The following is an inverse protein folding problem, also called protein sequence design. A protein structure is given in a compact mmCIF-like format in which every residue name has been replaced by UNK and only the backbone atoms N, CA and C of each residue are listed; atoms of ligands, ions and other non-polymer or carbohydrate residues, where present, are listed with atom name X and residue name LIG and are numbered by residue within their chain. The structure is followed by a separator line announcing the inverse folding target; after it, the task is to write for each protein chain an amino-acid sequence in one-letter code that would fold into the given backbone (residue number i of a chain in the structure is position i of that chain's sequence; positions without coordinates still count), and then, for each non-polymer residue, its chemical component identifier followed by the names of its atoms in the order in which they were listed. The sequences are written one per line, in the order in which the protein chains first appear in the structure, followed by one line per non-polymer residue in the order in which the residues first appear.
data_IF_700173204319
#
_entry.id   IF_700173204319
#
_cell.length_a   1.000
_cell.length_b   1.000
_cell.length_c   1.000
_cell.angle_alpha   90.00
_cell.angle_beta   90.00
_cell.angle_gamma   90.00
#
_symmetry.space_group_name_H-M   'P 1'
#
loop_
_entity.id
_entity.type
_entity.pdbx_description
1 polymer ?
#
# COMPACT_ATOMS: atom_id res chain seq x y z
N UNK A 1 16.77 9.37 -18.90
CA UNK A 1 16.06 7.80 -18.87
C UNK A 1 14.92 8.63 -17.96
N UNK A 2 13.55 9.11 -18.23
CA UNK A 2 13.16 9.61 -16.99
C UNK A 2 12.53 8.14 -16.18
N UNK A 3 12.80 8.61 -14.61
CA UNK A 3 12.59 7.65 -13.82
C UNK A 3 10.83 7.90 -13.24
N UNK A 4 11.02 6.17 -13.08
CA UNK A 4 9.30 5.88 -13.17
C UNK A 4 9.46 5.46 -11.44
N UNK A 5 8.48 5.69 -10.74
CA UNK A 5 8.09 5.34 -9.41
C UNK A 5 6.44 5.04 -9.12
N UNK A 6 6.58 4.36 -8.08
CA UNK A 6 5.25 3.00 -7.48
C UNK A 6 4.79 4.23 -6.63
N UNK A 7 3.57 4.96 -6.30
CA UNK A 7 3.19 5.74 -4.96
C UNK A 7 1.68 5.39 -4.79
N UNK A 8 1.42 5.09 -3.81
CA UNK A 8 -0.20 5.22 -2.84
C UNK A 8 -0.47 6.48 -2.35
N UNK A 9 -2.10 6.46 -2.59
CA UNK A 9 -2.60 7.61 -2.42
C UNK A 9 -4.20 7.18 -2.06
N UNK A 10 -3.59 7.33 -0.12
CA UNK A 10 -4.89 6.73 0.77
C UNK A 10 -6.48 7.12 0.31
N UNK A 11 -7.41 6.63 0.31
CA UNK A 11 -8.67 7.08 0.44
C UNK A 11 -9.15 7.06 1.98
N UNK A 12 -9.64 7.73 2.58
CA UNK A 12 -10.23 7.90 3.66
C UNK A 12 -11.23 9.00 3.53
N UNK A 13 -12.78 8.70 3.57
CA UNK A 13 -13.08 7.42 3.90
C UNK A 13 -13.11 6.98 2.33
N UNK A 14 -13.48 5.35 2.75
CA UNK A 14 -13.15 4.18 1.77
C UNK A 14 -14.41 4.51 0.05
N UNK A 15 -13.91 4.67 -1.17
CA UNK A 15 -15.10 4.74 -1.51
C UNK A 15 -15.83 3.33 -2.28
N UNK A 16 -16.47 3.42 -3.21
CA UNK A 16 -17.65 3.01 -3.59
C UNK A 16 -16.98 2.74 -4.68
N UNK A 17 -17.75 1.11 -5.49
CA UNK A 17 -16.80 1.20 -6.56
C UNK A 17 -17.31 1.97 -7.81
N UNK A 18 -18.21 2.35 -7.79
CA UNK A 18 -18.48 3.96 -8.79
C UNK A 18 -17.40 4.90 -8.31
N UNK A 19 -17.52 5.51 -6.90
CA UNK A 19 -16.54 6.50 -6.81
C UNK A 19 -15.15 6.30 -7.22
N UNK A 20 -14.34 5.29 -7.51
CA UNK A 20 -13.16 4.50 -7.60
C UNK A 20 -13.12 4.87 -9.01
N UNK A 21 -14.05 4.08 -9.59
CA UNK A 21 -14.08 4.21 -11.30
C UNK A 21 -14.13 5.48 -11.63
N UNK A 22 -14.82 6.40 -11.23
CA UNK A 22 -14.56 7.78 -11.20
C UNK A 22 -13.76 9.06 -11.22
N UNK A 23 -13.14 7.99 -10.02
CA UNK A 23 -11.27 8.63 -9.50
C UNK A 23 -10.59 8.72 -11.14
N UNK A 24 -10.41 7.02 -11.05
CA UNK A 24 -9.40 6.86 -12.42
C UNK A 24 -10.07 7.43 -14.01
N UNK A 25 -10.99 7.78 -13.58
CA UNK A 25 -11.29 7.81 -15.25
C UNK A 25 -11.10 9.11 -15.15
N UNK A 26 -10.77 10.39 -14.05
CA UNK A 26 -10.87 11.82 -14.33
C UNK A 26 -9.24 12.14 -14.41
N UNK A 27 -8.50 10.61 -13.83
CA UNK A 27 -6.80 10.85 -14.09
C UNK A 27 -6.56 9.78 -14.99
N UNK A 28 -6.72 9.27 -15.23
CA UNK A 28 -6.34 8.01 -16.37
C UNK A 28 -5.44 8.81 -17.48
N UNK A 29 -5.62 10.15 -17.83
CA UNK A 29 -5.05 10.75 -18.88
C UNK A 29 -4.34 11.69 -18.55
N UNK A 30 -3.66 11.58 -16.95
CA UNK A 30 -2.86 12.83 -17.05
C UNK A 30 -1.36 12.23 -17.16
N UNK A 31 -0.88 13.78 -17.79
CA UNK A 31 1.05 13.53 -18.70
C UNK A 31 1.38 12.83 -17.73
N UNK A 32 2.37 11.66 -17.97
CA UNK A 32 3.48 10.92 -17.37
C UNK A 32 2.60 10.09 -15.84
N UNK A 33 1.09 9.73 -16.35
CA UNK A 33 0.93 8.69 -15.39
C UNK A 33 0.69 7.45 -16.17
N UNK A 34 1.70 6.47 -16.06
CA UNK A 34 1.40 5.10 -16.88
C UNK A 34 0.63 4.49 -16.19
N UNK A 35 0.28 3.98 -15.03
CA UNK A 35 -1.14 3.05 -14.47
C UNK A 35 -1.22 3.42 -13.16
N UNK A 36 -2.70 3.63 -13.00
CA UNK A 36 -3.72 3.78 -11.78
C UNK A 36 -4.48 2.80 -11.52
N UNK A 37 -4.11 1.88 -10.22
CA UNK A 37 -5.14 0.93 -10.00
C UNK A 37 -5.64 0.91 -8.67
N UNK A 38 -6.57 0.72 -7.90
CA UNK A 38 -7.54 0.64 -6.53
C UNK A 38 -6.77 -0.76 -6.13
N UNK A 39 -6.67 -0.72 -5.24
CA UNK A 39 -6.85 -2.13 -3.86
C UNK A 39 -7.41 -2.19 -3.28
N UNK A 40 -8.50 -2.95 -3.28
CA UNK A 40 -9.64 -2.91 -2.76
C UNK A 40 -9.53 -3.67 -1.19
N UNK A 41 -8.23 -4.14 -0.48
CA UNK A 41 -7.72 -4.83 0.83
C UNK A 41 -7.71 -3.53 1.81
N UNK A 42 -6.84 -2.75 1.15
CA UNK A 42 -6.81 -2.16 1.97
C UNK A 42 -6.96 -0.26 0.86
N UNK A 43 -8.00 0.58 1.13
CA UNK A 43 -8.27 1.31 -0.01
C UNK A 43 -7.76 2.67 -0.12
N UNK A 44 -6.96 2.23 -1.05
CA UNK A 44 -6.13 3.16 -1.66
C UNK A 44 -5.89 3.26 -3.39
N UNK A 45 -5.27 4.28 -3.93
CA UNK A 45 -4.69 4.24 -5.30
C UNK A 45 -3.17 3.88 -5.50
N UNK A 46 -3.05 2.96 -6.46
CA UNK A 46 -1.83 2.75 -6.33
C UNK A 46 -1.43 3.51 -8.12
N UNK A 47 -0.59 3.93 -7.89
CA UNK A 47 -0.35 4.44 -9.38
C UNK A 47 1.04 4.61 -9.66
N UNK A 48 1.27 4.48 -11.01
CA UNK A 48 2.70 4.37 -11.70
C UNK A 48 2.77 5.54 -12.46
N UNK A 49 4.32 6.00 -12.37
CA UNK A 49 4.07 7.77 -13.09
C UNK A 49 5.84 8.06 -12.95
N UNK A 50 5.67 9.39 -14.08
CA UNK A 50 6.98 9.77 -13.94
C UNK A 50 7.52 10.47 -12.55
N UNK A 51 8.54 10.17 -12.04
CA UNK A 51 9.07 10.95 -10.99
C UNK A 51 8.69 12.28 -11.26
N UNK A 52 8.72 12.99 -12.08
CA UNK A 52 8.59 14.56 -12.43
C UNK A 52 7.02 14.47 -11.83
N UNK A 53 5.94 13.94 -12.16
CA UNK A 53 4.72 14.39 -12.31
C UNK A 53 3.82 13.65 -10.90
N UNK A 54 4.91 13.01 -10.33
CA UNK A 54 4.13 12.37 -8.78
C UNK A 54 3.06 13.12 -8.07
N UNK A 55 3.51 14.59 -7.72
CA UNK A 55 3.19 15.45 -7.17
C UNK A 55 1.57 16.31 -7.74
N UNK A 56 1.98 16.38 -9.05
CA UNK A 56 1.09 16.74 -10.06
C UNK A 56 -0.39 15.84 -10.10
N UNK A 57 -0.04 14.69 -10.10
CA UNK A 57 -0.95 12.85 -10.19
C UNK A 57 -1.43 12.95 -8.72
N UNK A 58 -0.22 13.48 -7.83
CA UNK A 58 -1.17 12.92 -6.31
C UNK A 58 -2.46 14.14 -5.95
N UNK A 59 -1.92 15.29 -6.54
CA UNK A 59 -2.84 16.49 -6.27
C UNK A 59 -3.92 16.04 -6.98
N UNK A 60 -4.17 15.79 -8.56
CA UNK A 60 -4.86 15.51 -9.03
C UNK A 60 -6.12 14.07 -8.33
N UNK A 61 -5.52 13.15 -7.95
CA UNK A 61 -6.41 12.05 -7.14
C UNK A 61 -6.64 13.09 -5.96
N UNK A 62 -6.34 13.72 -4.99
CA UNK A 62 -7.01 14.43 -4.13
C UNK A 62 -7.89 15.19 -4.23
N UNK A 63 -7.86 16.10 -5.30
CA UNK A 63 -8.83 16.95 -5.71
C UNK A 63 -9.87 16.41 -6.33
N UNK A 64 -9.66 15.19 -6.65
CA UNK A 64 -11.41 14.26 -6.86
C UNK A 64 -11.52 13.82 -5.90
N UNK A 65 -11.09 12.66 -4.73
CA UNK A 65 -11.26 12.71 -3.29
C UNK A 65 -11.86 13.50 -2.84
N UNK A 66 -11.47 14.58 -2.51
CA UNK A 66 -12.13 16.32 -1.63
C UNK A 66 -13.56 16.24 -2.33
N UNK A 67 -13.46 16.56 -3.57
CA UNK A 67 -14.97 16.99 -4.25
C UNK A 67 -16.32 15.83 -4.17
N UNK A 68 -15.16 14.29 -4.20
CA UNK A 68 -16.68 13.74 -3.69
C UNK A 68 -17.08 13.36 -2.50
N UNK A 69 -15.87 13.36 -1.49
CA UNK A 69 -16.02 13.37 -0.10
C UNK A 69 -17.34 15.07 0.33
N UNK A 70 -17.28 15.85 -0.09
CA UNK A 70 -17.97 16.89 -0.20
C UNK A 70 -19.11 16.93 -0.79
N UNK A 71 -19.84 16.11 -1.67
CA UNK A 71 -20.70 15.95 -2.49
C UNK A 71 -21.62 14.57 -1.33
N UNK A 72 -20.80 14.01 -0.87
CA UNK A 72 -21.28 12.76 -0.07
C UNK A 72 -21.27 12.30 1.52
N UNK A 73 -20.28 13.44 2.06
CA UNK A 73 -20.00 12.84 3.33
C UNK A 73 -20.18 14.14 4.13
N UNK A 74 -20.41 13.95 5.64
CA UNK A 74 -20.34 15.12 6.63
C UNK A 74 -19.80 14.17 7.67
N UNK A 75 -19.56 15.95 8.82
CA UNK A 75 -18.80 15.19 9.93
C UNK A 75 -19.92 14.66 10.97
N UNK A 76 -19.81 13.85 11.45
CA UNK A 76 -20.58 13.37 12.75
C UNK A 76 -20.74 14.15 13.72
N UNK A 77 -22.41 14.77 14.05
CA UNK A 77 -23.16 15.34 14.90
C UNK A 77 -22.82 14.52 16.00
N UNK A 78 -21.56 15.31 17.22
CA UNK A 78 -21.60 14.29 18.22
C UNK A 78 -23.03 14.37 19.21
N UNK A 79 -23.74 14.59 18.93
CA UNK A 79 -24.89 14.60 19.86
C UNK A 79 -26.08 13.27 18.80
N UNK A 80 -25.44 13.17 18.07
CA UNK A 80 -26.04 11.68 17.30
C UNK A 80 -25.14 10.65 17.59
N UNK A 81 -25.96 9.64 18.36
CA UNK A 81 -25.44 8.44 18.17
C UNK A 81 -25.60 7.34 16.57
N UNK A 82 -24.49 7.61 16.29
CA UNK A 82 -24.41 6.81 14.98
C UNK A 82 -22.96 5.69 15.13
N UNK A 83 -23.28 4.48 15.12
CA UNK A 83 -22.22 3.47 15.06
C UNK A 83 -21.02 3.72 13.64
N UNK A 84 -21.28 4.45 13.06
CA UNK A 84 -20.45 4.94 11.93
C UNK A 84 -18.97 6.48 12.16
N UNK A 85 -18.41 6.37 11.50
CA UNK A 85 -17.15 7.58 11.43
C UNK A 85 -17.57 8.78 10.75
N UNK A 86 -18.51 8.30 9.89
CA UNK A 86 -18.63 9.33 8.99
C UNK A 86 -20.74 9.42 8.91
N UNK A 87 -20.81 11.03 8.37
CA UNK A 87 -22.25 10.49 8.17
C UNK A 87 -22.75 10.54 6.73
N UNK A 88 -22.93 9.54 6.05
CA UNK A 88 -23.37 9.37 4.88
C UNK A 88 -24.73 10.38 4.27
N UNK A 89 -24.41 11.73 3.56
CA UNK A 89 -25.65 12.39 3.37
C UNK A 89 -25.93 12.57 1.80
N UNK A 90 -25.40 11.71 0.79
CA UNK A 90 -25.93 11.22 -0.36
C UNK A 90 -26.50 10.66 -0.86
N UNK A 91 -27.93 10.76 -1.20
CA UNK A 91 -29.09 9.37 -1.66
C UNK A 91 -28.43 8.52 -2.44
N UNK A 92 -27.08 8.98 -3.12
CA UNK A 92 -25.98 7.79 -4.33
C UNK A 92 -25.06 8.28 -4.06
N UNK A 93 -24.70 7.43 -2.94
CA UNK A 93 -23.21 7.92 -2.30
C UNK A 93 -21.95 6.52 -3.43
N UNK A 94 -21.23 7.29 -3.73
CA UNK A 94 -19.44 7.01 -3.50
C UNK A 94 -19.00 6.78 -2.76
N UNK A 95 -19.17 7.29 -1.45
CA UNK A 95 -18.29 6.81 -0.13
C UNK A 95 -19.17 6.23 0.88
N UNK A 96 -18.41 5.21 1.43
CA UNK A 96 -18.82 4.77 2.50
C UNK A 96 -17.98 4.80 4.08
N UNK A 97 -18.95 4.56 4.81
CA UNK A 97 -17.80 4.33 6.69
C UNK A 97 -17.18 3.21 6.83
N UNK A 98 -15.89 3.59 7.17
CA UNK A 98 -15.02 2.60 7.60
C UNK A 98 -15.99 1.49 7.95
N UNK A 99 -16.79 1.97 9.09
CA UNK A 99 -17.63 0.55 9.99
C UNK A 99 -18.90 -0.51 8.77
N UNK A 100 -18.91 0.15 7.75
CA UNK A 100 -19.94 -0.37 6.58
C UNK A 100 -18.81 -1.09 5.81
N UNK A 101 -17.94 -0.64 5.25
CA UNK A 101 -16.81 -1.42 4.46
C UNK A 101 -15.82 -2.26 5.08
N UNK A 102 -15.95 -2.37 6.62
CA UNK A 102 -15.22 -3.27 7.25
C UNK A 102 -16.21 -4.77 7.21
N UNK A 103 -17.78 -4.61 8.18
CA UNK A 103 -18.38 -5.23 8.15
C UNK A 103 -18.81 -5.74 7.04
N UNK A 104 -18.92 -5.48 5.70
CA UNK A 104 -19.33 -6.05 4.55
C UNK A 104 -18.01 -6.81 3.65
N UNK A 105 -16.63 -6.19 4.15
CA UNK A 105 -15.36 -6.57 3.74
C UNK A 105 -15.58 -6.28 2.23
N UNK A 106 -14.62 -6.17 1.72
CA UNK A 106 -13.99 -5.50 0.30
C UNK A 106 -14.77 -6.86 -0.80
N UNK A 107 -15.04 -7.89 -0.52
CA UNK A 107 -15.28 -8.90 -1.19
C UNK A 107 -16.53 -8.84 -1.57
N UNK A 108 -17.89 -8.13 -0.76
CA UNK A 108 -18.73 -7.24 -0.99
C UNK A 108 -19.42 -6.60 -2.05
N UNK A 109 -18.28 -5.87 -2.38
CA UNK A 109 -18.24 -4.87 -3.51
C UNK A 109 -17.66 -5.38 -4.55
N UNK A 110 -18.36 -4.93 -5.98
CA UNK A 110 -18.07 -5.93 -6.92
C UNK A 110 -16.99 -4.67 -7.88
N UNK A 111 -15.99 -4.29 -7.69
CA UNK A 111 -14.97 -3.39 -8.80
C UNK A 111 -15.07 -4.07 -9.48
N UNK A 112 -14.88 -3.07 -10.97
CA UNK A 112 -14.77 -3.06 -12.15
C UNK A 112 -13.01 -3.57 -12.12
N UNK A 113 -13.04 -5.03 -12.96
CA UNK A 113 -11.75 -5.14 -12.84
C UNK A 113 -10.14 -4.61 -13.99
N UNK A 114 -11.17 -3.22 -14.67
CA UNK A 114 -10.09 -2.72 -15.19
C UNK A 114 -9.98 -1.42 -13.77
N UNK A 115 -10.44 -1.24 -12.97
CA UNK A 115 -9.98 -0.63 -11.51
C UNK A 115 -9.01 -1.04 -10.41
N UNK A 116 -9.15 -2.14 -10.91
CA UNK A 116 -8.28 -3.34 -9.86
C UNK A 116 -7.26 -4.24 -10.74
N UNK A 117 -6.93 -4.48 -11.69
CA UNK A 117 -6.17 -5.30 -12.16
C UNK A 117 -5.30 -4.36 -13.51
N UNK A 118 -4.21 -5.01 -13.89
CA UNK A 118 -3.61 -4.19 -14.74
C UNK A 118 -4.12 -4.56 -16.24
N UNK A 119 -4.33 -3.83 -16.94
CA UNK A 119 -5.18 -3.86 -18.36
C UNK A 119 -4.87 -5.63 -19.17
N UNK A 120 -3.84 -6.13 -19.35
CA UNK A 120 -3.32 -7.38 -19.40
C UNK A 120 -4.15 -8.82 -19.13
N UNK A 121 -3.96 -8.43 -17.71
CA UNK A 121 -4.82 -9.43 -16.79
C UNK A 121 -6.18 -9.06 -16.73
N UNK A 122 -6.57 -7.89 -16.58
CA UNK A 122 -8.32 -7.79 -16.24
C UNK A 122 -8.69 -8.72 -17.88
N UNK A 123 -8.11 -8.51 -18.29
CA UNK A 123 -8.88 -9.10 -20.01
C UNK A 123 -9.07 -11.06 -19.50
N UNK A 124 -8.70 -11.51 -18.69
CA UNK A 124 -8.34 -12.70 -18.50
C UNK A 124 -9.99 -13.19 -17.76
N UNK A 125 -9.92 -14.61 -18.21
CA UNK A 125 -11.45 -15.00 -17.49
C UNK A 125 -11.70 -15.72 -16.33
N UNK A 126 -10.39 -15.73 -15.55
CA UNK A 126 -10.30 -15.79 -14.17
C UNK A 126 -8.89 -15.07 -13.45
N UNK A 127 -8.69 -14.30 -12.48
CA UNK A 127 -7.76 -13.46 -12.37
C UNK A 127 -8.14 -13.31 -10.51
N UNK A 128 -6.85 -13.13 -10.01
CA UNK A 128 -6.65 -12.81 -8.38
C UNK A 128 -5.56 -12.07 -8.81
N UNK A 129 -5.31 -11.56 -7.15
CA UNK A 129 -3.98 -10.85 -6.91
C UNK A 129 -3.84 -11.82 -5.69
N UNK A 130 -2.19 -11.92 -5.56
CA UNK A 130 -1.33 -12.25 -4.65
C UNK A 130 -0.43 -11.48 -3.93
N UNK A 131 -0.58 -11.72 -2.09
CA UNK A 131 0.18 -10.75 -1.50
C UNK A 131 0.93 -11.65 -1.10
N UNK A 132 1.50 -12.63 -0.95
CA UNK A 132 2.07 -13.52 -0.48
C UNK A 132 3.65 -13.10 -0.02
N UNK A 133 4.18 -11.98 -0.40
CA UNK A 133 5.52 -11.22 0.02
C UNK A 133 5.20 -9.85 0.12
N UNK A 134 4.12 -9.13 0.72
CA UNK A 134 3.90 -8.13 0.99
C UNK A 134 4.53 -7.86 2.65
N UNK A 135 4.56 -8.92 3.18
CA UNK A 135 4.99 -9.50 4.75
C UNK A 135 6.75 -9.90 4.65
N UNK A 136 7.32 -9.33 3.69
CA UNK A 136 8.41 -10.30 3.28
C UNK A 136 9.57 -9.04 2.77
N UNK A 137 10.10 -8.35 3.88
CA UNK A 137 11.19 -6.98 3.09
C UNK A 137 12.00 -7.31 1.85
N UNK A 138 12.23 -7.99 2.15
CA UNK A 138 13.80 -8.93 1.27
C UNK A 138 13.22 -9.96 0.43
N UNK A 139 12.46 -10.11 0.70
CA UNK A 139 11.42 -10.91 -0.60
C UNK A 139 11.24 -10.46 -1.83
N UNK A 140 11.05 -10.78 -3.19
CA UNK A 140 11.02 -10.38 -4.49
C UNK A 140 10.45 -11.21 -5.21
N UNK A 141 9.18 -11.51 -6.41
CA UNK A 141 9.36 -12.31 -6.95
C UNK A 141 10.38 -13.03 -7.57
N UNK A 142 11.35 -12.48 -8.12
CA UNK A 142 12.51 -12.88 -8.68
C UNK A 142 13.17 -13.39 -7.58
N UNK A 143 13.24 -13.34 -6.61
CA UNK A 143 13.95 -13.69 -5.66
C UNK A 143 13.30 -15.38 -5.07
N UNK A 144 11.84 -15.40 -5.43
CA UNK A 144 11.20 -16.69 -5.44
C UNK A 144 11.56 -17.56 -6.11
N UNK A 145 11.57 -16.92 -7.33
CA UNK A 145 12.16 -17.62 -9.01
C UNK A 145 13.14 -18.35 -9.17
N UNK A 146 14.26 -17.65 -8.37
CA UNK A 146 15.78 -17.84 -8.33
C UNK A 146 15.85 -18.82 -8.01
N UNK A 147 16.67 -20.02 -8.52
CA UNK A 147 17.20 -21.48 -8.17
C UNK A 147 17.25 -21.88 -6.72
N UNK A 148 16.59 -22.71 -6.24
CA UNK A 148 16.87 -22.97 -4.73
C UNK A 148 17.08 -24.26 -4.85
N UNK A 149 17.96 -23.91 -5.54
CA UNK A 149 19.45 -25.57 -5.40
C UNK A 149 18.38 -26.55 -6.09
N UNK A 150 17.85 -25.95 -7.18
CA UNK A 150 17.77 -26.88 -8.29
C UNK A 150 17.91 -26.31 -9.55
N UNK A 151 18.53 -26.93 -10.57
CA UNK A 151 19.42 -26.83 -11.61
C UNK A 151 17.82 -26.16 -13.09
N UNK A 152 17.01 -25.59 -12.40
CA UNK A 152 16.14 -24.83 -13.23
C UNK A 152 15.87 -23.10 -12.89
N UNK A 153 16.99 -22.38 -13.74
CA UNK A 153 15.99 -21.19 -13.81
C UNK A 153 14.69 -20.92 -14.22
N UNK A 154 13.95 -20.27 -13.51
CA UNK A 154 12.35 -20.63 -13.99
C UNK A 154 12.18 -18.83 -14.18
N UNK A 155 12.29 -17.84 -14.92
CA UNK A 155 11.95 -16.53 -15.37
C UNK A 155 10.59 -16.42 -15.16
N UNK A 156 10.25 -15.21 -15.07
CA UNK A 156 8.70 -15.07 -15.42
C UNK A 156 7.70 -15.24 -16.69
N UNK A 157 8.90 -15.78 -18.04
CA UNK A 157 7.99 -15.66 -18.97
C UNK A 157 7.82 -17.42 -18.80
N UNK A 158 9.00 -18.05 -18.27
CA UNK A 158 8.73 -19.41 -18.46
C UNK A 158 7.59 -19.92 -16.97
N UNK A 159 7.22 -19.29 -15.95
CA UNK A 159 6.72 -19.38 -15.35
C UNK A 159 5.07 -19.33 -16.18
N UNK A 160 5.15 -18.20 -16.40
CA UNK A 160 3.97 -17.97 -17.41
C UNK A 160 3.46 -19.61 -18.05
N UNK A 161 4.48 -19.53 -19.01
CA UNK A 161 4.46 -20.84 -19.86
C UNK A 161 3.96 -22.20 -19.33
N UNK A 162 4.64 -22.57 -18.08
CA UNK A 162 4.74 -23.97 -16.96
C UNK A 162 3.04 -24.22 -16.78
N UNK A 163 2.27 -22.98 -16.48
CA UNK A 163 1.30 -22.53 -15.40
C UNK A 163 0.13 -22.11 -16.45
N UNK A 164 0.34 -21.68 -17.30
CA UNK A 164 -0.92 -21.09 -18.48
C UNK A 164 -1.10 -20.05 -18.08
N UNK A 165 -0.66 -18.94 -17.29
CA UNK A 165 -1.26 -17.97 -16.86
C UNK A 165 -0.04 -17.36 -17.42
N UNK A 166 -0.90 -15.56 -16.55
CA UNK A 166 -0.79 -14.12 -17.36
C UNK A 166 0.05 -13.29 -16.08
N UNK A 167 0.72 -13.21 -15.69
CA UNK A 167 1.58 -12.87 -14.67
C UNK A 167 2.40 -11.24 -14.60
N UNK A 168 1.37 -9.97 -14.18
CA UNK A 168 1.54 -8.81 -13.61
C UNK A 168 2.44 -8.60 -11.96
N UNK A 169 3.17 -7.93 -11.98
CA UNK A 169 3.64 -7.43 -10.52
C UNK A 169 3.54 -5.94 -9.99
N UNK A 170 3.65 -5.98 -9.23
CA UNK A 170 4.10 -3.92 -8.50
C UNK A 170 5.61 -3.85 -8.45
N UNK A 171 6.11 -2.61 -9.16
CA UNK A 171 7.24 -2.16 -8.93
C UNK A 171 8.33 -3.20 -7.85
N UNK A 172 7.90 -3.34 -6.47
CA UNK A 172 8.56 -3.72 -5.82
C UNK A 172 8.51 -5.46 -5.75
N UNK A 173 7.56 -5.62 -6.89
CA UNK A 173 8.03 -7.42 -6.54
C UNK A 173 7.22 -8.38 -6.18
N UNK A 174 6.64 -7.60 -4.82
CA UNK A 174 6.05 -7.80 -3.14
C UNK A 174 4.28 -8.45 -3.93
N UNK A 175 3.62 -7.28 -4.79
CA UNK A 175 2.26 -8.52 -5.40
C UNK A 175 2.28 -8.63 -6.17
N UNK A 176 1.25 -9.67 -6.27
CA UNK A 176 1.28 -10.42 -8.36
C UNK A 176 0.10 -10.16 -8.27
N UNK A 177 -0.26 -9.87 -9.64
CA UNK A 177 -1.67 -9.88 -10.12
C UNK A 177 -1.19 -11.42 -11.54
N UNK A 178 -2.12 -12.28 -11.32
CA UNK A 178 -2.22 -13.47 -11.95
C UNK A 178 -3.85 -13.73 -12.56
N UNK A 179 -3.73 -13.76 -13.39
CA UNK A 179 -4.35 -14.41 -15.33
C UNK A 179 -4.61 -15.41 -15.72
N UNK A 180 -5.52 -16.28 -15.40
CA UNK A 180 -5.80 -17.23 -16.61
C UNK A 180 -7.15 -17.45 -17.47
N UNK A 181 -6.88 -18.47 -18.71
CA UNK A 181 -8.46 -18.89 -19.43
C UNK A 181 -8.54 -19.73 -19.20
N UNK A 182 -8.03 -20.77 -18.45
CA UNK A 182 -8.00 -22.23 -18.27
C UNK A 182 -9.11 -22.55 -17.26
N UNK A 183 -8.72 -22.10 -16.13
CA UNK A 183 -9.75 -22.29 -14.63
C UNK A 183 -9.45 -21.52 -13.60
N UNK A 184 -10.35 -22.27 -12.43
CA UNK A 184 -9.70 -21.37 -11.56
C UNK A 184 -9.02 -21.90 -10.76
N UNK A 185 -9.02 -23.57 -11.05
CA UNK A 185 -8.07 -24.23 -10.35
C UNK A 185 -6.75 -24.17 -10.75
N UNK A 186 -6.46 -23.38 -11.97
CA UNK A 186 -4.72 -23.49 -12.42
C UNK A 186 -4.52 -22.44 -11.10
N UNK A 187 -5.06 -21.32 -10.43
CA UNK A 187 -4.73 -20.38 -10.13
C UNK A 187 -4.47 -20.79 -8.49
N UNK A 188 -5.69 -21.48 -8.26
CA UNK A 188 -5.02 -22.16 -6.77
C UNK A 188 -3.62 -23.17 -6.81
N UNK A 189 -3.13 -23.57 -7.61
CA UNK A 189 -2.45 -24.45 -8.49
C UNK A 189 -0.92 -23.32 -8.33
N UNK A 190 -1.04 -22.24 -8.92
CA UNK A 190 -0.12 -21.23 -8.58
C UNK A 190 0.45 -20.32 -7.39
N UNK A 191 -1.00 -20.12 -6.71
CA UNK A 191 -0.81 -19.97 -5.27
C UNK A 191 -0.30 -20.41 -4.24
N UNK A 192 -0.90 -22.23 -4.35
CA UNK A 192 -0.49 -23.08 -4.11
C UNK A 192 0.77 -23.38 -3.85
N UNK A 193 1.73 -23.48 -5.14
CA UNK A 193 3.51 -23.87 -5.34
C UNK A 193 4.21 -22.76 -4.50
N UNK A 194 3.93 -21.74 -4.45
CA UNK A 194 4.40 -20.53 -3.72
C UNK A 194 3.39 -19.74 -2.25
N UNK A 195 2.74 -20.75 -1.88
CA UNK A 195 1.85 -20.13 -0.85
C UNK A 195 2.98 -20.57 0.42
N UNK A 196 4.08 -21.40 0.37
CA UNK A 196 4.78 -21.64 1.40
C UNK A 196 6.22 -20.68 0.60
N UNK A 197 6.54 -19.66 1.30
CA UNK A 197 7.73 -18.78 0.98
C UNK A 197 8.77 -19.81 1.59
N UNK A 198 9.73 -19.95 0.48
CA UNK A 198 11.34 -20.47 0.24
C UNK A 198 11.69 -19.88 2.14
N UNK A 199 11.79 -21.08 2.55
CA UNK A 199 12.18 -21.17 4.05
C UNK A 199 13.62 -20.37 3.90
N UNK A 200 13.30 -19.31 4.25
CA UNK A 200 14.35 -17.63 3.82
C UNK A 200 15.39 -18.53 5.02
N UNK A 201 16.47 -19.19 4.67
CA UNK A 201 17.77 -19.03 5.59
C UNK A 201 17.99 -18.40 6.53
N UNK A 202 17.76 -18.63 8.20
CA UNK A 202 17.91 -17.60 8.99
C UNK A 202 19.58 -16.99 8.56
N UNK A 203 18.97 -15.56 8.38
CA UNK A 203 20.74 -14.51 8.27
C UNK A 203 21.64 -15.79 8.90
N UNK A 204 22.93 -15.97 7.84
CA UNK A 204 23.78 -16.57 8.51
C UNK A 204 24.02 -15.97 9.39
N UNK A 205 24.41 -16.00 11.06
CA UNK A 205 24.63 -15.29 12.03
C UNK A 205 26.19 -15.09 11.39
N UNK A 206 26.31 -13.46 11.40
CA UNK A 206 27.73 -12.99 11.13
C UNK A 206 28.35 -13.03 12.30
N UNK A 207 29.11 -14.26 12.34
CA UNK A 207 29.94 -14.32 14.12
C UNK A 207 30.58 -12.95 14.23
N UNK A 208 30.43 -12.48 15.38
CA UNK A 208 31.37 -11.57 15.61
C UNK A 208 32.36 -11.90 16.14
N UNK A 209 33.86 -11.76 15.58
CA UNK A 209 35.03 -12.28 16.15
C UNK A 209 35.15 -11.25 17.36
N UNK A 210 35.76 -12.23 18.11
CA UNK A 210 36.26 -11.51 19.45
C UNK A 210 35.29 -11.78 20.22
N UNK A 211 35.48 -12.69 21.22
CA UNK A 211 35.17 -12.70 22.65
C UNK A 211 36.70 -12.28 23.59
N UNK A 212 36.11 -11.64 24.61
CA UNK A 212 37.28 -10.94 25.73
C UNK A 212 36.90 -9.53 26.31
N UNK A 213 36.65 -9.45 27.68
CA UNK A 213 35.87 -9.97 28.28
C UNK A 213 35.06 -9.11 29.22
N UNK A 214 35.07 -10.19 30.60
CA UNK A 214 33.66 -9.90 31.10
C UNK A 214 34.05 -9.34 32.30
N UNK A 215 33.26 -7.95 32.76
CA UNK A 215 32.76 -8.28 34.40
C UNK A 215 31.49 -7.09 34.41
N UNK A 216 31.01 -7.87 35.41
CA UNK A 216 30.06 -6.43 36.79
C UNK A 216 29.14 -5.46 36.29
N UNK A 217 27.79 -5.90 36.18
CA UNK A 217 26.58 -4.93 37.27
C UNK A 217 27.02 -3.57 37.55
N UNK A 218 26.14 -2.99 36.96
CA UNK A 218 25.54 -1.64 37.39
C UNK A 218 24.23 -0.80 36.46
N UNK A 219 23.23 -0.56 36.80
CA UNK A 219 22.17 0.16 36.42
C UNK A 219 22.16 1.43 34.83
N UNK A 220 21.24 1.62 34.31
CA UNK A 220 21.02 1.84 33.21
C UNK A 220 20.95 3.36 33.37
N UNK A 221 21.55 4.43 34.66
CA UNK A 221 21.67 5.98 34.74
C UNK A 221 23.00 6.30 35.20
N UNK A 222 23.99 5.38 35.67
CA UNK A 222 25.21 5.76 36.35
C UNK A 222 26.22 6.37 35.43
N UNK A 223 26.01 6.21 34.07
CA UNK A 223 26.94 7.07 33.05
C UNK A 223 26.55 8.66 32.46
N UNK A 224 25.88 9.83 33.38
CA UNK A 224 25.99 10.59 33.09
C UNK A 224 27.34 11.58 34.30
N UNK A 225 28.37 11.82 32.94
CA UNK A 225 29.94 13.22 33.69
C UNK A 225 28.80 14.49 33.77
N UNK A 226 29.27 14.34 35.40
CA UNK A 226 28.42 15.50 35.69
C UNK A 226 28.94 17.28 35.46
N UNK A 227 29.76 16.83 34.62
CA UNK A 227 30.67 18.69 33.64
C UNK A 227 30.17 18.33 32.36
N UNK A 228 29.19 18.81 32.03
CA UNK A 228 28.61 19.81 30.88
C UNK A 228 27.45 20.88 30.64
N UNK A 229 27.55 21.24 32.17
CA UNK A 229 26.36 22.67 32.32
C UNK A 229 27.03 24.23 32.08
N UNK A 230 28.10 24.40 31.23
CA UNK A 230 28.33 25.75 31.32
C UNK A 230 28.42 25.97 29.65
N UNK A 231 27.54 25.84 28.66
CA UNK A 231 27.41 26.50 27.43
C UNK A 231 26.39 26.14 26.75
N UNK A 232 24.99 26.44 27.47
CA UNK A 232 23.85 26.51 26.66
C UNK A 232 23.33 27.84 27.02
N UNK A 233 22.90 28.76 25.89
CA UNK A 233 22.49 29.94 26.37
C UNK A 233 21.00 29.96 27.04
N UNK A 234 20.64 30.27 27.93
CA UNK A 234 19.57 30.03 28.93
C UNK A 234 18.43 30.80 27.98
N UNK A 235 17.58 30.72 26.96
CA UNK A 235 16.39 31.38 26.59
C UNK A 235 15.75 30.94 25.45
N UNK A 236 15.10 29.67 25.36
CA UNK A 236 14.23 29.00 24.25
C UNK A 236 12.67 29.34 24.90
N UNK A 237 12.29 30.36 24.69
CA UNK A 237 10.46 30.25 25.67
C UNK A 237 9.51 29.33 24.48
N UNK A 238 9.44 28.46 25.08
CA UNK A 238 8.41 27.11 24.67
C UNK A 238 7.32 28.12 24.16
N UNK A 239 6.88 28.06 23.34
CA UNK A 239 6.03 29.22 22.35
C UNK A 239 4.50 27.82 22.03
N UNK A 240 3.68 27.79 22.62
CA UNK A 240 2.67 27.07 22.36
C UNK A 240 1.99 27.72 20.91
N UNK A 241 2.14 26.49 19.66
CA UNK A 241 1.74 27.13 18.19
C UNK A 241 0.14 26.97 17.93
N UNK A 242 -0.46 26.42 18.98
CA UNK A 242 -2.12 26.85 18.83
C UNK A 242 -2.47 28.08 20.26
N UNK A 243 -1.96 28.90 19.92
CA UNK A 243 -2.50 30.79 20.96
C UNK A 243 -2.52 31.07 19.51
N UNK A 244 -3.75 31.48 18.99
CA UNK A 244 -3.57 32.60 17.46
C UNK A 244 -5.56 32.48 17.78
N UNK A 245 -5.49 33.31 18.96
CA UNK A 245 -7.09 34.00 19.63
C UNK A 245 -6.88 35.39 19.60
N UNK A 246 -5.63 35.99 18.91
CA UNK A 246 -5.90 37.86 18.89
C UNK A 246 -5.43 37.63 17.21
N UNK A 247 -6.53 37.68 16.49
CA UNK A 247 -6.60 38.78 15.12
C UNK A 247 -7.99 38.59 14.47
N UNK A 248 -8.70 38.79 15.55
CA UNK A 248 -10.05 39.04 15.03
C UNK A 248 -10.37 40.77 15.10
N UNK A 249 -10.38 41.61 14.17
CA UNK A 249 -11.08 42.77 14.62
C UNK A 249 -12.37 42.77 15.41
#
# INVERSE_FOLDING_TARGET
MAEVVEFYITCNPPLLPRGVSEVIRRVQDAEGLLEILYEPRSPWFKCIALSSERRQITAAVQDNLFAIAKDDVDTLDFDEKTDGDISIISPDPRMTSWHEYRKNWSDAYAFADCDIFPEFIAESKHKTTWYGLEDHPSATFDGLLAPCGMDILLDAEQFQLVYKCRISYNLRQTVLYIGTDESREAIDTVKNAYGTPPKLLPLLEVIPAAEMERTASNGPFDDIPSDVNESLPRSITFQDPFNNLESLI
#
